data_IF_199369363334
#
_entry.id   IF_199369363334
#
_cell.length_a   1.000
_cell.length_b   1.000
_cell.length_c   1.000
_cell.angle_alpha   90.00
_cell.angle_beta   90.00
_cell.angle_gamma   90.00
#
_symmetry.space_group_name_H-M   'P 1'
#
loop_
_entity.id
_entity.type
_entity.pdbx_description
1 polymer ?
#
# COMPACT_ATOMS: atom_id res chain seq x y z
N UNK A 1 14.99 6.21 -11.16
CA UNK A 1 15.14 4.75 -10.94
C UNK A 1 14.06 4.42 -10.86
N UNK A 2 13.45 3.33 -11.12
CA UNK A 2 12.17 2.44 -10.98
C UNK A 2 12.40 1.70 -9.30
N UNK A 3 11.41 1.67 -8.89
CA UNK A 3 11.52 1.02 -7.47
C UNK A 3 10.59 -0.11 -7.76
N UNK A 4 9.73 -0.49 -8.13
CA UNK A 4 8.97 -1.26 -8.91
C UNK A 4 8.84 -1.67 -10.53
N UNK A 5 9.33 -2.84 -10.98
CA UNK A 5 9.18 -3.27 -12.65
C UNK A 5 8.03 -4.34 -12.43
N UNK A 6 6.92 -4.49 -13.52
CA UNK A 6 6.14 -5.50 -13.48
C UNK A 6 5.66 -5.75 -14.67
N UNK A 7 6.28 -7.21 -15.17
CA UNK A 7 6.62 -7.65 -16.23
C UNK A 7 5.54 -9.10 -16.58
N UNK A 8 3.85 -8.76 -17.47
CA UNK A 8 3.18 -9.99 -17.52
C UNK A 8 2.48 -10.65 -16.42
N UNK A 9 2.13 -9.86 -15.06
CA UNK A 9 2.23 -10.56 -13.30
C UNK A 9 1.25 -11.23 -13.60
N UNK A 10 0.82 -12.50 -13.51
CA UNK A 10 -0.72 -13.35 -13.43
C UNK A 10 -0.62 -13.73 -12.15
N UNK A 11 -1.95 -14.50 -11.77
CA UNK A 11 -2.38 -14.69 -10.68
C UNK A 11 -3.52 -15.60 -10.89
N UNK A 12 -4.19 -16.70 -10.95
CA UNK A 12 -5.08 -17.24 -11.07
C UNK A 12 -5.46 -18.20 -9.82
N UNK A 13 -6.92 -17.97 -9.42
CA UNK A 13 -7.72 -19.07 -8.70
C UNK A 13 -8.86 -20.11 -8.90
N UNK A 14 -8.28 -21.31 -9.28
CA UNK A 14 -9.01 -21.88 -10.26
C UNK A 14 -9.54 -21.56 -11.62
N UNK A 15 -10.77 -21.57 -11.81
CA UNK A 15 -11.28 -20.64 -12.73
C UNK A 15 -11.19 -19.33 -13.06
N UNK A 16 -10.64 -18.36 -12.02
CA UNK A 16 -11.07 -16.98 -11.80
C UNK A 16 -9.52 -16.68 -11.97
N UNK A 17 -9.17 -15.39 -12.94
CA UNK A 17 -7.74 -15.11 -12.98
C UNK A 17 -8.20 -13.99 -12.72
N UNK A 18 -7.68 -13.63 -11.38
CA UNK A 18 -7.21 -12.47 -10.35
C UNK A 18 -6.62 -11.30 -11.08
N UNK A 19 -5.30 -11.95 -11.55
CA UNK A 19 -4.66 -10.47 -11.81
C UNK A 19 -4.37 -11.08 -13.60
N UNK A 20 -4.27 -10.92 -14.52
CA UNK A 20 -4.04 -10.57 -15.90
C UNK A 20 -3.13 -10.30 -16.84
N UNK A 21 -1.79 -10.79 -17.25
CA UNK A 21 -0.73 -10.24 -17.89
C UNK A 21 -0.42 -8.82 -17.51
N UNK A 22 -0.39 -8.45 -16.12
CA UNK A 22 -0.48 -7.08 -15.41
C UNK A 22 1.37 -6.54 -15.74
N UNK A 23 1.31 -5.31 -16.48
CA UNK A 23 2.54 -4.44 -17.05
C UNK A 23 2.62 -3.19 -16.13
N UNK A 24 3.24 -2.66 -15.32
CA UNK A 24 3.29 -1.79 -14.54
C UNK A 24 4.24 -0.90 -14.01
N UNK A 25 5.14 -0.09 -14.17
CA UNK A 25 6.51 0.61 -13.50
C UNK A 25 6.47 1.97 -12.35
N UNK A 26 6.77 1.83 -11.51
CA UNK A 26 6.72 2.55 -10.24
C UNK A 26 8.06 3.48 -9.92
N UNK A 27 8.21 4.69 -10.06
CA UNK A 27 9.70 5.73 -9.72
C UNK A 27 9.77 5.45 -8.57
N UNK A 28 11.35 5.26 -8.23
CA UNK A 28 11.56 5.60 -6.48
C UNK A 28 11.38 7.00 -5.60
N UNK A 29 10.61 6.89 -5.22
CA UNK A 29 9.99 8.12 -4.00
C UNK A 29 8.46 7.75 -3.96
N UNK A 30 7.66 7.67 -5.69
CA UNK A 30 6.21 7.78 -5.84
C UNK A 30 5.42 7.58 -5.36
N UNK A 31 4.24 8.40 -4.88
CA UNK A 31 3.07 7.76 -4.29
C UNK A 31 2.29 7.08 -5.44
N UNK A 32 2.31 6.13 -5.81
CA UNK A 32 1.22 5.81 -6.51
C UNK A 32 -0.06 5.17 -5.47
N UNK A 33 -1.12 4.93 -6.60
CA UNK A 33 -1.97 4.84 -6.28
C UNK A 33 -2.77 3.35 -7.24
N UNK A 34 -3.62 2.02 -7.07
CA UNK A 34 -4.00 0.86 -7.48
C UNK A 34 -5.50 1.22 -6.89
N UNK A 35 -5.90 2.12 -8.52
CA UNK A 35 -7.43 2.14 -8.13
C UNK A 35 -8.58 1.08 -8.81
N UNK A 36 -9.54 0.99 -8.18
CA UNK A 36 -10.22 -0.30 -8.96
C UNK A 36 -11.07 -0.09 -7.51
N UNK A 37 -12.38 -1.07 -8.53
CA UNK A 37 -13.37 -1.47 -8.00
C UNK A 37 -13.38 -2.78 -7.07
N UNK A 38 -14.22 -3.31 -6.23
CA UNK A 38 -13.83 -4.57 -5.36
C UNK A 38 -13.68 -6.02 -6.28
N UNK A 39 -12.79 -6.71 -5.63
CA UNK A 39 -12.44 -7.94 -7.09
C UNK A 39 -11.69 -7.33 -8.23
N UNK A 40 -11.25 -6.17 -8.50
CA UNK A 40 -10.21 -5.69 -9.40
C UNK A 40 -9.11 -6.30 -9.51
N UNK A 41 -8.29 -6.93 -8.60
CA UNK A 41 -7.43 -7.42 -8.45
C UNK A 41 -5.95 -6.70 -7.81
N UNK A 42 -6.72 -6.01 -6.96
CA UNK A 42 -5.59 -4.65 -6.07
C UNK A 42 -4.84 -5.43 -5.31
N UNK A 43 -5.56 -5.73 -4.35
CA UNK A 43 -4.82 -6.79 -2.95
C UNK A 43 -4.15 -8.39 -3.35
N UNK A 44 -4.70 -8.49 -4.53
CA UNK A 44 -3.54 -10.19 -5.29
C UNK A 44 -2.52 -9.27 -5.92
N UNK A 45 -2.82 -8.03 -6.35
CA UNK A 45 -1.03 -7.88 -6.61
C UNK A 45 -0.32 -7.35 -5.54
N UNK A 46 -1.15 -7.00 -4.52
CA UNK A 46 -0.15 -6.67 -3.15
C UNK A 46 0.76 -7.88 -2.41
N UNK A 47 -0.01 -8.96 -2.46
CA UNK A 47 0.21 -10.21 -2.28
C UNK A 47 0.78 -10.25 -2.96
N UNK A 48 1.22 -10.61 -4.06
CA UNK A 48 2.34 -10.80 -5.00
C UNK A 48 3.35 -10.41 -5.09
N UNK A 49 3.30 -8.75 -5.26
CA UNK A 49 4.57 -7.95 -4.96
C UNK A 49 5.32 -7.96 -3.60
N UNK A 50 4.61 -8.38 -2.25
CA UNK A 50 5.49 -8.93 -0.97
C UNK A 50 5.34 -10.13 -0.83
N UNK A 51 5.15 -11.14 -1.99
CA UNK A 51 5.82 -12.53 -2.14
C UNK A 51 4.92 -13.01 -0.89
N UNK A 52 3.68 -12.85 -0.24
CA UNK A 52 2.84 -13.47 0.63
C UNK A 52 2.41 -14.63 -1.07
N UNK A 53 1.99 -14.53 -1.92
CA UNK A 53 1.67 -15.08 -3.10
C UNK A 53 2.63 -15.51 -4.10
N UNK A 54 2.85 -16.50 -4.80
CA UNK A 54 3.39 -16.75 -6.07
C UNK A 54 2.57 -16.15 -6.93
N UNK A 55 3.07 -15.69 -8.06
CA UNK A 55 2.83 -15.40 -9.31
C UNK A 55 2.49 -17.03 -10.22
N UNK A 56 1.81 -16.74 -11.12
CA UNK A 56 1.32 -18.26 -11.79
C UNK A 56 1.94 -17.76 -13.37
N UNK A 57 2.58 -16.55 -14.07
CA UNK A 57 2.69 -16.11 -14.66
C UNK A 57 3.55 -14.91 -14.19
N UNK A 58 5.02 -14.51 -15.08
CA UNK A 58 5.62 -13.05 -15.28
C UNK A 58 6.06 -13.37 -14.13
N UNK A 59 6.84 -11.63 -13.64
CA UNK A 59 8.17 -11.41 -12.57
C UNK A 59 7.87 -10.03 -12.26
N UNK A 60 8.10 -9.88 -11.55
CA UNK A 60 8.20 -8.54 -11.05
C UNK A 60 9.65 -8.22 -9.93
N UNK A 61 10.00 -7.14 -10.45
CA UNK A 61 11.59 -6.54 -9.66
C UNK A 61 11.21 -5.11 -8.52
N UNK A 62 11.63 -5.57 -7.70
CA UNK A 62 11.46 -4.24 -6.64
C UNK A 62 13.10 -4.38 -6.39
N UNK A 63 13.75 -3.12 -6.72
CA UNK A 63 15.00 -2.41 -6.71
C UNK A 63 15.65 -3.12 -7.20
N UNK A 64 15.51 -4.00 -8.03
CA UNK A 64 16.52 -5.00 -9.47
C UNK A 64 15.79 -6.48 -8.54
N UNK A 65 15.35 -6.34 -6.96
CA UNK A 65 15.15 -7.76 -6.57
C UNK A 65 13.54 -8.85 -7.53
N UNK A 66 13.96 -9.60 -7.88
CA UNK A 66 12.45 -10.85 -8.32
C UNK A 66 11.68 -11.58 -7.30
N UNK A 67 10.60 -11.09 -7.20
CA UNK A 67 9.66 -11.68 -6.40
C UNK A 67 9.56 -13.56 -6.64
N UNK A 68 9.65 -13.94 -7.67
CA UNK A 68 10.21 -15.16 -7.67
C UNK A 68 11.43 -15.63 -7.37
N UNK A 69 12.74 -15.08 -7.98
CA UNK A 69 14.29 -15.90 -7.35
C UNK A 69 14.65 -15.52 -6.59
N UNK A 70 14.21 -14.02 -5.91
CA UNK A 70 15.16 -13.17 -4.66
C UNK A 70 13.71 -12.96 -3.82
N UNK A 71 12.49 -13.67 -3.31
CA UNK A 71 11.36 -13.22 -2.33
C UNK A 71 12.06 -13.05 -1.08
N UNK A 72 13.44 -13.32 -0.10
CA UNK A 72 14.05 -13.26 0.83
C UNK A 72 14.75 -11.50 0.57
N UNK A 73 15.18 -11.36 -0.18
CA UNK A 73 15.79 -9.77 -0.49
C UNK A 73 14.87 -8.97 -0.93
N UNK A 74 13.39 -9.26 -2.00
CA UNK A 74 12.44 -8.05 -1.96
C UNK A 74 11.86 -8.46 -0.04
N UNK A 75 11.75 -9.08 0.48
CA UNK A 75 10.88 -8.88 1.90
C UNK A 75 12.08 -8.33 2.83
N UNK A 76 12.88 -8.09 2.68
CA UNK A 76 14.14 -6.80 3.29
C UNK A 76 13.82 -5.47 3.24
N UNK A 77 13.61 -5.45 2.16
CA UNK A 77 13.35 -3.83 1.51
C UNK A 77 11.64 -3.30 1.49
N UNK A 78 10.73 -3.83 1.88
CA UNK A 78 9.32 -4.17 1.78
C UNK A 78 8.80 -3.50 3.08
N UNK A 79 8.09 -3.05 3.25
CA UNK A 79 6.59 -2.96 4.86
C UNK A 79 5.56 -3.03 3.99
N UNK A 80 4.81 -3.95 5.13
CA UNK A 80 3.13 -3.74 4.68
C UNK A 80 2.35 -3.74 5.70
N UNK A 81 1.27 -2.54 5.50
CA UNK A 81 0.39 -2.77 6.22
C UNK A 81 -0.79 -3.13 5.54
N UNK A 82 -1.28 -4.80 5.56
CA UNK A 82 -2.67 -4.96 4.86
C UNK A 82 -3.99 -4.31 5.43
N UNK A 83 -4.83 -4.90 4.73
CA UNK A 83 -6.35 -4.40 4.82
C UNK A 83 -6.86 -4.69 6.21
N UNK A 84 -7.02 -5.91 6.59
CA UNK A 84 -7.20 -5.79 7.87
C UNK A 84 -5.94 -5.95 8.98
N UNK A 85 -5.89 -4.84 9.79
CA UNK A 85 -4.89 -4.27 10.70
C UNK A 85 -4.16 -5.66 11.72
N UNK A 86 -3.01 -5.70 11.04
CA UNK A 86 -2.16 -6.49 12.15
C UNK A 86 -1.79 -6.48 12.97
N UNK A 87 -2.91 -5.64 14.17
CA UNK A 87 -1.99 -5.44 15.43
C UNK A 87 -2.48 -6.60 16.41
N UNK A 88 -2.02 -6.74 17.46
CA UNK A 88 -1.95 -7.62 18.30
C UNK A 88 -2.65 -6.54 19.37
N UNK A 89 -4.53 -7.08 19.72
CA UNK A 89 -5.40 -6.35 20.32
C UNK A 89 -5.04 -6.01 22.10
N UNK A 90 -4.25 -7.32 23.02
CA UNK A 90 -3.87 -7.30 23.84
C UNK A 90 -2.48 -6.80 24.41
N UNK A 91 -1.59 -6.33 23.28
CA UNK A 91 -0.62 -5.39 23.81
C UNK A 91 -0.93 -4.13 23.62
N UNK A 92 0.07 -3.08 24.21
CA UNK A 92 -0.18 -1.94 23.85
C UNK A 92 0.25 -1.68 22.40
N UNK A 93 0.27 0.04 22.45
CA UNK A 93 0.64 0.16 21.22
C UNK A 93 2.31 0.04 20.90
N UNK A 94 3.17 0.58 22.10
CA UNK A 94 4.50 0.87 22.47
C UNK A 94 5.03 -1.20 22.37
N UNK A 95 4.25 -2.13 22.82
CA UNK A 95 4.11 -3.08 22.66
C UNK A 95 4.50 -3.79 21.46
N UNK A 96 3.54 -3.42 20.57
CA UNK A 96 3.00 -3.90 19.18
C UNK A 96 4.63 -3.62 18.02
N UNK A 97 4.84 -2.38 18.49
CA UNK A 97 5.82 -1.77 18.24
C UNK A 97 7.26 -2.36 18.26
N UNK A 98 7.63 -2.83 19.92
CA UNK A 98 8.86 -3.42 20.34
C UNK A 98 8.56 -4.96 19.45
N UNK A 99 7.51 -5.55 19.90
CA UNK A 99 7.31 -6.72 19.02
C UNK A 99 7.87 -7.15 17.64
N UNK A 100 7.31 -6.33 17.19
CA UNK A 100 7.82 -5.88 15.45
C UNK A 100 9.77 -5.52 15.03
N UNK A 101 10.24 -4.89 16.45
CA UNK A 101 11.30 -4.61 16.59
C UNK A 101 12.39 -6.06 16.86
N UNK A 102 12.14 -6.38 17.93
CA UNK A 102 11.91 -8.01 18.29
C UNK A 102 12.30 -8.67 17.04
N UNK A 103 11.28 -9.04 16.10
CA UNK A 103 10.99 -10.06 14.98
C UNK A 103 12.31 -9.46 13.92
N UNK A 104 12.37 -8.03 13.72
CA UNK A 104 13.40 -7.82 13.04
C UNK A 104 14.96 -7.89 13.67
N UNK A 105 15.28 -8.69 14.80
CA UNK A 105 16.00 -8.39 15.63
C UNK A 105 16.86 -6.91 16.13
N UNK A 106 16.10 -6.09 16.31
CA UNK A 106 16.58 -4.68 16.78
C UNK A 106 16.83 -5.42 18.57
N UNK A 107 18.12 -4.25 18.95
CA UNK A 107 18.41 -4.84 20.43
C UNK A 107 17.21 -3.82 21.10
N UNK A 108 17.35 -4.17 22.39
CA UNK A 108 16.40 -3.17 23.48
C UNK A 108 16.80 -1.70 23.18
N UNK A 109 17.84 -1.10 23.42
CA UNK A 109 18.41 0.31 22.77
C UNK A 109 17.87 0.81 21.49
N UNK A 110 17.73 0.13 20.04
CA UNK A 110 17.40 0.42 19.06
C UNK A 110 15.95 0.22 19.18
N UNK A 111 15.51 -0.64 19.67
CA UNK A 111 13.75 -0.51 19.94
C UNK A 111 13.05 0.30 20.54
N UNK A 112 13.83 0.97 21.51
CA UNK A 112 13.74 2.08 22.50
C UNK A 112 13.87 3.21 21.33
N UNK A 113 14.97 3.79 20.71
CA UNK A 113 15.22 4.88 19.69
C UNK A 113 13.92 4.71 18.40
N UNK A 114 13.95 3.13 17.96
CA UNK A 114 12.92 3.20 16.99
C UNK A 114 11.26 3.29 17.12
N UNK A 115 10.91 3.42 18.50
CA UNK A 115 9.64 3.99 18.68
C UNK A 115 9.38 4.90 18.93
N UNK A 116 10.45 5.76 19.52
CA UNK A 116 9.93 6.90 19.99
C UNK A 116 10.66 7.88 18.15
N UNK A 117 11.18 7.47 17.57
CA UNK A 117 11.05 8.27 16.43
C UNK A 117 10.07 7.89 15.51
N UNK A 118 9.32 6.72 15.54
CA UNK A 118 8.24 6.44 14.64
C UNK A 118 6.95 7.17 15.46
N UNK A 119 6.86 7.30 16.65
CA UNK A 119 5.90 8.06 17.66
C UNK A 119 5.73 9.23 17.45
N UNK A 120 7.13 10.24 17.19
CA UNK A 120 6.74 11.32 17.04
C UNK A 120 6.36 11.56 15.34
N UNK A 121 6.67 10.57 14.21
CA UNK A 121 6.70 11.31 13.05
C UNK A 121 5.20 10.85 12.49
N UNK A 122 4.20 10.11 13.43
CA UNK A 122 3.03 9.29 12.93
C UNK A 122 2.34 9.71 14.04
N UNK A 123 2.83 10.89 15.07
CA UNK A 123 1.73 11.43 16.54
C UNK A 123 0.95 10.33 17.00
N UNK A 124 2.15 8.72 17.75
CA UNK A 124 1.53 7.39 18.22
C UNK A 124 1.89 8.33 20.16
N UNK A 125 2.61 9.20 20.30
CA UNK A 125 2.43 9.43 21.39
C UNK A 125 1.22 9.32 22.78
N UNK A 126 0.03 9.91 22.17
CA UNK A 126 -0.90 9.56 23.53
C UNK A 126 -1.57 8.41 23.86
N UNK A 127 -0.95 7.19 22.40
CA UNK A 127 -1.60 5.89 22.46
C UNK A 127 -0.79 4.77 22.66
N UNK A 128 0.60 5.28 23.12
CA UNK A 128 1.60 4.50 23.54
C UNK A 128 1.81 3.75 24.48
N UNK A 129 0.93 3.84 25.56
CA UNK A 129 0.29 3.06 26.90
C UNK A 129 -0.51 2.73 26.33
N UNK A 130 -1.35 2.83 25.26
CA UNK A 130 -2.91 2.18 25.52
C UNK A 130 -2.76 0.94 24.50
N UNK A 131 -3.70 -0.22 24.92
CA UNK A 131 -4.06 -1.13 24.18
C UNK A 131 -4.20 -1.41 23.22
N UNK A 132 -4.09 -2.08 22.47
CA UNK A 132 -3.95 -1.65 20.32
C UNK A 132 -5.72 -2.29 20.10
N UNK A 133 -6.63 -3.13 21.20
CA UNK A 133 -7.62 -3.45 20.96
C UNK A 133 -8.94 -2.50 21.46
N UNK A 134 -8.47 -1.41 21.78
CA UNK A 134 -9.18 -0.68 22.60
C UNK A 134 -9.05 0.91 22.07
N UNK A 135 -8.75 1.15 20.68
CA UNK A 135 -8.10 2.34 19.91
C UNK A 135 -8.71 2.28 18.57
N UNK A 136 -9.39 3.34 18.44
CA UNK A 136 -10.39 3.58 17.32
C UNK A 136 -9.59 3.31 15.95
N UNK A 137 -10.47 2.67 14.80
CA UNK A 137 -10.36 2.19 13.33
C UNK A 137 -8.34 2.65 13.03
N UNK A 138 -9.13 4.28 13.21
CA UNK A 138 -7.73 5.10 12.72
C UNK A 138 -6.45 4.96 13.46
N UNK A 139 -6.65 4.94 14.75
CA UNK A 139 -5.41 4.70 15.87
C UNK A 139 -4.90 3.48 15.10
N UNK A 140 -5.69 2.29 14.91
CA UNK A 140 -5.13 1.15 15.10
C UNK A 140 -4.31 1.11 13.21
N UNK A 141 -5.11 1.37 12.38
CA UNK A 141 -4.67 2.15 11.06
C UNK A 141 -3.36 2.38 11.17
N UNK A 142 -2.90 3.44 11.78
CA UNK A 142 -2.01 4.55 11.68
C UNK A 142 -0.86 3.57 12.89
N UNK A 143 -1.03 2.76 13.78
CA UNK A 143 0.05 1.86 14.42
C UNK A 143 0.19 1.16 13.39
N UNK A 144 -0.92 0.41 12.47
CA UNK A 144 0.05 -0.74 11.81
C UNK A 144 0.68 -0.12 10.39
N UNK A 145 0.67 1.42 10.42
CA UNK A 145 1.19 1.88 8.85
C UNK A 145 2.99 1.96 9.79
N UNK A 146 2.81 2.04 11.38
CA UNK A 146 3.99 2.51 12.24
C UNK A 146 4.57 1.17 12.13
N UNK A 147 4.02 0.20 12.76
CA UNK A 147 4.34 -1.48 12.39
C UNK A 147 4.95 -1.74 11.36
N UNK A 148 4.96 -1.73 9.52
CA UNK A 148 5.20 -1.61 8.64
C UNK A 148 6.25 -0.66 8.56
N UNK A 149 6.81 0.34 8.79
CA UNK A 149 8.21 1.26 8.74
C UNK A 149 9.39 0.93 10.26
N UNK A 150 8.73 -0.37 11.15
CA UNK A 150 9.95 -1.00 12.03
C UNK A 150 11.16 -1.31 11.00
N UNK A 151 11.35 -1.94 10.16
CA UNK A 151 12.44 -2.30 8.96
C UNK A 151 13.12 -1.02 8.50
N UNK A 152 12.56 0.17 8.91
CA UNK A 152 12.81 1.29 7.26
C UNK A 152 12.78 0.78 5.75
N UNK A 153 11.75 0.31 5.64
CA UNK A 153 11.81 -0.08 4.11
C UNK A 153 12.15 0.84 3.16
N UNK A 154 12.37 0.25 1.84
CA UNK A 154 12.37 1.54 0.95
C UNK A 154 11.04 1.22 0.32
N UNK A 155 10.62 0.37 -0.01
CA UNK A 155 8.67 0.16 -0.70
C UNK A 155 7.63 0.26 0.37
N UNK A 156 6.84 0.91 0.44
CA UNK A 156 5.69 0.54 1.37
C UNK A 156 4.46 0.32 0.82
N UNK A 157 4.33 -0.85 1.30
CA UNK A 157 2.70 -1.23 0.48
C UNK A 157 1.87 -0.61 2.00
N UNK A 158 0.55 -0.32 1.07
CA UNK A 158 -0.51 0.05 2.03
C UNK A 158 -2.16 -0.46 1.31
N UNK A 159 -2.77 -1.69 1.83
CA UNK A 159 -4.07 -2.02 1.04
C UNK A 159 -4.96 -1.62 1.68
N UNK A 160 -5.52 -1.11 1.08
CA UNK A 160 -6.74 -0.15 1.73
C UNK A 160 -7.08 0.41 2.88
N UNK A 161 -5.87 1.81 2.79
CA UNK A 161 -5.68 1.99 4.22
C UNK A 161 -6.87 2.95 5.02
N UNK A 162 -7.65 3.31 4.51
CA UNK A 162 -8.52 3.86 4.42
C UNK A 162 -9.49 3.37 4.81
N UNK A 163 -10.31 2.16 4.58
CA UNK A 163 -11.35 1.74 5.21
C UNK A 163 -11.77 1.72 5.84
N UNK A 164 -13.56 2.07 6.10
CA UNK A 164 -13.64 2.14 7.25
C UNK A 164 -13.34 2.95 8.34
N UNK A 165 -13.29 4.13 7.94
CA UNK A 165 -12.75 5.05 8.26
C UNK A 165 -14.09 6.51 8.16
N UNK A 166 -13.88 6.64 9.36
CA UNK A 166 -15.03 8.42 9.30
C UNK A 166 -13.95 9.41 8.55
N UNK A 167 -14.46 10.35 8.22
CA UNK A 167 -14.01 11.52 7.32
C UNK A 167 -12.67 11.94 8.43
N UNK A 168 -12.59 12.53 9.47
CA UNK A 168 -11.82 13.33 10.17
C UNK A 168 -10.61 12.03 9.94
N UNK A 169 -10.60 10.70 10.71
CA UNK A 169 -9.53 9.69 10.51
C UNK A 169 -8.91 9.31 9.23
N UNK A 170 -9.99 9.84 8.34
CA UNK A 170 -9.22 9.46 6.80
C UNK A 170 -8.13 10.63 6.95
N UNK A 171 -9.20 11.71 7.00
CA UNK A 171 -7.73 13.31 6.27
C UNK A 171 -6.59 12.78 7.23
N UNK A 172 -6.68 12.88 8.76
CA UNK A 172 -5.48 12.40 9.44
C UNK A 172 -4.62 11.32 9.05
N UNK A 173 -5.23 10.51 8.43
CA UNK A 173 -4.15 9.53 7.92
C UNK A 173 -3.50 9.99 6.75
N UNK A 174 -4.44 10.78 5.94
CA UNK A 174 -3.52 11.04 4.95
C UNK A 174 -2.71 12.19 4.89
N UNK A 175 -2.50 13.04 5.80
CA UNK A 175 -1.66 14.03 6.50
C UNK A 175 -0.60 12.55 6.43
N UNK A 176 -0.45 11.78 7.02
CA UNK A 176 0.27 10.88 7.38
C UNK A 176 1.19 10.33 6.37
N UNK A 177 0.26 9.95 5.49
CA UNK A 177 0.79 9.11 4.28
C UNK A 177 1.67 10.20 2.93
N UNK A 178 1.13 11.57 3.21
CA UNK A 178 1.58 12.58 2.70
C UNK A 178 2.80 12.86 2.88
N UNK A 179 3.27 12.66 4.52
CA UNK A 179 4.57 12.87 5.04
C UNK A 179 5.92 12.26 4.79
N UNK A 180 5.10 11.09 4.09
CA UNK A 180 5.53 9.49 3.47
C UNK A 180 6.69 10.12 2.16
N UNK A 181 5.54 11.00 1.25
CA UNK A 181 5.66 11.04 -0.24
C UNK A 181 7.37 12.07 -0.61
N UNK A 182 8.39 11.48 -1.30
CA UNK A 182 9.56 11.19 -1.44
C UNK A 182 10.36 10.99 -0.70
N UNK A 183 10.24 10.41 0.62
CA UNK A 183 11.22 9.58 1.47
C UNK A 183 11.57 8.36 0.90
N UNK A 184 10.42 7.34 0.83
CA UNK A 184 9.90 6.22 0.54
C UNK A 184 8.88 5.94 -0.75
N UNK A 185 9.41 5.15 -1.46
CA UNK A 185 8.31 4.37 -2.42
C UNK A 185 6.76 4.24 -1.45
N UNK A 186 5.34 4.76 -2.43
CA UNK A 186 4.42 4.17 -1.40
C UNK A 186 3.63 3.78 -2.97
N UNK A 187 2.97 2.54 -2.08
CA UNK A 187 1.84 1.81 -3.27
C UNK A 187 0.60 1.56 -2.44
N UNK A 188 -0.20 2.33 -2.58
CA UNK A 188 -1.36 2.01 -2.02
C UNK A 188 -2.57 1.26 -2.79
N UNK A 189 -3.61 0.65 -2.41
CA UNK A 189 -4.33 0.10 -3.14
C UNK A 189 -5.74 1.10 -2.27
N UNK A 190 -6.78 1.01 -3.42
CA UNK A 190 -8.07 2.03 -3.04
C UNK A 190 -8.94 1.78 -3.83
N UNK A 191 -10.29 1.58 -3.17
CA UNK A 191 -11.57 1.91 -4.02
C UNK A 191 -11.89 3.58 -4.07
N UNK A 192 -11.68 4.39 -2.98
CA UNK A 192 -12.32 5.38 -2.80
C UNK A 192 -11.25 7.15 -4.17
N UNK A 193 -11.99 7.61 -5.12
CA UNK A 193 -11.74 7.84 -5.93
C UNK A 193 -11.04 9.58 -5.70
N UNK A 194 -11.46 9.83 -4.13
CA UNK A 194 -10.88 11.26 -3.44
C UNK A 194 -9.79 10.88 -3.50
N UNK A 195 -9.06 9.42 -3.03
CA UNK A 195 -8.03 9.14 -1.86
C UNK A 195 -6.67 9.03 -3.00
N UNK A 196 -7.11 8.10 -4.34
CA UNK A 196 -6.25 8.16 -5.48
C UNK A 196 -5.67 9.61 -6.07
N UNK A 197 -6.77 10.49 -6.23
CA UNK A 197 -7.25 11.43 -6.13
C UNK A 197 -5.69 13.10 -5.52
N UNK A 198 -6.29 12.81 -4.47
CA UNK A 198 -5.60 13.54 -3.18
C UNK A 198 -4.01 12.84 -2.86
N UNK A 199 -4.23 11.96 -2.87
CA UNK A 199 -2.38 11.53 -2.49
C UNK A 199 -0.90 11.02 -3.47
N UNK A 200 -1.64 10.48 -5.06
CA UNK A 200 -1.13 10.07 -5.68
C UNK A 200 -0.65 10.56 -6.53
N UNK A 201 1.23 10.71 -7.14
CA UNK A 201 1.84 11.24 -8.13
C UNK A 201 0.92 10.57 -9.43
N UNK A 202 0.51 9.43 -9.54
CA UNK A 202 0.38 8.60 -10.77
C UNK A 202 -1.08 7.35 -10.09
N UNK A 203 -1.93 7.05 -11.05
CA UNK A 203 -2.45 6.58 -10.73
C UNK A 203 -3.14 5.46 -11.55
N UNK A 204 -2.74 4.10 -11.03
CA UNK A 204 -3.36 2.98 -11.91
C UNK A 204 -5.04 2.50 -11.89
N UNK A 205 -5.66 2.62 -13.27
CA UNK A 205 -7.11 1.93 -13.02
C UNK A 205 -7.38 0.54 -13.39
N UNK A 206 -7.60 -0.32 -12.39
CA UNK A 206 -7.42 -1.91 -12.44
C UNK A 206 -8.98 -2.47 -12.43
N UNK A 207 -9.47 -3.08 -13.59
CA UNK A 207 -10.48 -3.87 -13.54
C UNK A 207 -10.58 -5.17 -13.77
N UNK A 208 -10.76 -6.10 -13.32
CA UNK A 208 -11.21 -7.53 -14.04
C UNK A 208 -9.23 -8.56 -14.22
N UNK A 209 -8.85 -7.66 -13.38
CA UNK A 209 -7.39 -8.31 -12.74
C UNK A 209 -6.80 -7.50 -14.47
N UNK A 210 -6.56 -6.73 -14.90
CA UNK A 210 -6.67 -5.84 -16.05
C UNK A 210 -5.85 -4.52 -15.51
N UNK A 211 -5.12 -3.50 -16.04
CA UNK A 211 -4.60 -2.49 -15.82
C UNK A 211 -5.33 -1.85 -17.03
N UNK A 212 -6.07 -0.76 -16.70
CA UNK A 212 -7.09 -0.09 -17.79
C UNK A 212 -6.24 1.04 -18.34
N UNK A 213 -5.76 1.86 -17.39
CA UNK A 213 -5.34 3.23 -17.44
C UNK A 213 -4.32 3.64 -16.49
N UNK A 214 -3.20 4.34 -16.99
CA UNK A 214 -2.08 4.63 -16.18
C UNK A 214 -1.37 6.16 -16.42
N UNK A 215 -1.47 7.19 -15.72
CA UNK A 215 -1.18 8.69 -15.67
C UNK A 215 -1.60 9.25 -14.29
N UNK A 216 -1.36 10.49 -14.64
CA UNK A 216 -1.61 11.58 -13.37
C UNK A 216 -2.84 11.37 -13.04
N UNK A 217 -3.85 12.11 -12.13
CA UNK A 217 -4.84 12.30 -12.23
C UNK A 217 -5.48 13.32 -13.82
N UNK A 218 -4.67 14.25 -13.66
CA UNK A 218 -4.74 15.44 -14.79
C UNK A 218 -4.99 14.99 -16.11
N UNK A 219 -3.67 13.87 -16.10
CA UNK A 219 -3.74 12.97 -17.51
C UNK A 219 -4.77 12.26 -17.91
N UNK A 220 -5.63 11.38 -16.78
CA UNK A 220 -6.09 10.50 -17.05
C UNK A 220 -7.65 11.52 -17.23
N UNK A 221 -7.93 12.67 -16.95
CA UNK A 221 -9.07 13.18 -16.74
C UNK A 221 -9.03 13.60 -18.61
N UNK A 222 -8.11 13.96 -18.82
CA UNK A 222 -7.52 14.91 -20.24
C UNK A 222 -7.88 13.44 -21.35
N UNK A 223 -7.38 12.17 -20.68
CA UNK A 223 -7.65 10.99 -21.95
C UNK A 223 -9.01 10.84 -22.22
N UNK A 224 -9.96 10.98 -20.60
CA UNK A 224 -11.12 10.26 -20.89
C UNK A 224 -12.09 11.82 -21.50
N UNK A 225 -11.68 12.71 -21.72
CA UNK A 225 -12.56 14.13 -21.55
C UNK A 225 -13.12 14.46 -20.80
N UNK A 226 -12.38 14.31 -20.14
CA UNK A 226 -13.40 14.59 -18.75
C UNK A 226 -13.15 15.75 -17.81
N UNK A 227 -13.50 16.38 -17.39
CA UNK A 227 -13.59 17.29 -16.15
C UNK A 227 -12.60 17.08 -14.94
N UNK A 228 -13.54 16.19 -15.01
CA UNK A 228 -14.17 15.44 -13.29
C UNK A 228 -13.39 13.85 -13.49
N UNK A 229 -12.17 13.61 -12.25
CA UNK A 229 -11.59 12.50 -11.92
C UNK A 229 -13.18 11.32 -11.64
N UNK A 230 -13.50 11.01 -11.65
CA UNK A 230 -15.07 10.57 -11.12
C UNK A 230 -15.37 10.16 -12.12
N UNK A 231 -15.68 10.87 -13.71
CA UNK A 231 -16.36 11.01 -14.83
C UNK A 231 -15.07 10.20 -15.52
N UNK A 232 -13.91 10.83 -15.69
CA UNK A 232 -12.79 9.69 -15.99
C UNK A 232 -12.84 8.28 -15.87
N UNK A 233 -12.47 7.89 -14.73
CA UNK A 233 -12.68 6.95 -14.02
C UNK A 233 -13.96 5.71 -14.15
N UNK A 234 -15.25 6.30 -14.35
CA UNK A 234 -16.37 6.06 -14.90
C UNK A 234 -15.96 5.35 -16.05
N UNK A 235 -15.74 6.56 -17.01
CA UNK A 235 -15.67 5.96 -18.56
C UNK A 235 -14.93 4.90 -19.00
N UNK A 236 -13.65 5.48 -18.60
CA UNK A 236 -12.89 4.15 -18.76
C UNK A 236 -13.14 2.28 -18.00
N UNK A 237 -13.74 2.38 -17.35
CA UNK A 237 -13.79 1.28 -16.75
C UNK A 237 -15.22 0.38 -17.63
N UNK A 238 -16.07 1.64 -17.90
CA UNK A 238 -17.12 1.57 -19.18
C UNK A 238 -17.08 0.99 -20.31
N UNK A 239 -15.43 1.30 -21.10
CA UNK A 239 -15.36 0.99 -22.21
C UNK A 239 -14.53 -0.34 -22.11
N UNK A 240 -13.99 -0.58 -21.07
CA UNK A 240 -12.95 -1.94 -21.07
C UNK A 240 -14.65 -2.86 -20.75
N UNK A 241 -15.78 -2.49 -20.47
CA UNK A 241 -16.42 -3.75 -20.75
C UNK A 241 -17.54 -3.92 -21.92
N UNK A 242 -17.26 -2.89 -23.02
CA UNK A 242 -17.57 -3.29 -24.21
C UNK A 242 -16.76 -4.47 -25.33
#
# INVERSE_FOLDING_TARGET
MNAVEIQGLTKRYGAITAVDSLDLTVRQGELFALLGVNGAGKTTTIKMLSCLTRPDGGDARLLGRSIVSDAAGVKRCIGVSPQATAVAPNLTARENLALLCGVHGLSRQETAARTEELSRALGLEPILARRAGKLSGGWQRRLSIAMALIARPEILFLDEPTLGLDVLARAELWDVVRQLKGRITVILTTHYLEEAEALSDRVGIMKDGRLLALGTPEELKRQAGCDRFEDAFIAMVREAGR
#
